data_IF_673464555640
#
_entry.id   IF_673464555640
#
_cell.length_a   1.000
_cell.length_b   1.000
_cell.length_c   1.000
_cell.angle_alpha   90.00
_cell.angle_beta   90.00
_cell.angle_gamma   90.00
#
_symmetry.space_group_name_H-M   'P 1'
#
loop_
_entity.id
_entity.type
_entity.pdbx_description
1 polymer ?
#
# COMPACT_ATOMS: atom_id res chain seq x y z
N UNK A 1 24.10 20.60 4.26
CA UNK A 1 23.14 19.59 4.70
C UNK A 1 21.68 19.56 4.36
N UNK A 2 21.91 20.11 2.95
CA UNK A 2 20.71 20.77 2.26
C UNK A 2 20.17 19.37 1.11
N UNK A 3 21.09 18.23 0.75
CA UNK A 3 20.84 17.21 -0.01
C UNK A 3 19.53 16.25 0.63
N UNK A 4 19.80 16.00 1.62
CA UNK A 4 18.92 14.71 2.32
C UNK A 4 18.11 15.57 2.22
N UNK A 5 17.69 16.96 2.77
CA UNK A 5 16.34 17.45 2.96
C UNK A 5 15.54 17.38 1.81
N UNK A 6 16.43 17.88 1.06
CA UNK A 6 15.80 18.13 -0.56
C UNK A 6 15.42 16.48 -0.86
N UNK A 7 16.03 15.39 -1.49
CA UNK A 7 15.41 14.31 -1.38
C UNK A 7 14.48 13.94 -0.54
N UNK A 8 14.26 14.03 0.79
CA UNK A 8 13.00 14.23 1.95
C UNK A 8 11.82 14.66 1.22
N UNK A 9 11.67 16.01 1.07
CA UNK A 9 10.63 16.78 0.40
C UNK A 9 10.59 16.48 -1.11
N UNK A 10 11.41 16.12 -1.61
CA UNK A 10 10.80 15.58 -3.28
C UNK A 10 10.37 13.89 -2.95
N UNK A 11 10.28 13.38 -2.39
CA UNK A 11 9.65 11.95 -1.68
C UNK A 11 8.36 12.40 -0.97
N UNK A 12 8.52 12.92 -0.53
CA UNK A 12 7.04 13.47 0.22
C UNK A 12 6.00 13.87 -0.63
N UNK A 13 6.66 14.98 -1.59
CA UNK A 13 5.52 15.52 -2.57
C UNK A 13 5.36 14.87 -3.35
N UNK A 14 6.31 13.43 -3.85
CA UNK A 14 5.74 12.71 -4.44
C UNK A 14 4.98 11.38 -4.27
N UNK A 15 5.20 11.41 -2.94
CA UNK A 15 3.56 10.43 -2.39
C UNK A 15 2.57 11.18 -2.05
N UNK A 16 2.29 12.44 -1.39
CA UNK A 16 1.40 12.96 -1.55
C UNK A 16 0.45 12.93 -3.13
N UNK A 17 1.53 13.31 -4.36
CA UNK A 17 0.70 13.41 -5.92
C UNK A 17 0.19 12.04 -6.10
N UNK A 18 0.83 10.90 -5.91
CA UNK A 18 0.82 9.69 -5.77
C UNK A 18 -0.84 9.18 -5.26
N UNK A 19 -1.20 9.72 -3.94
CA UNK A 19 -1.89 9.50 -3.01
C UNK A 19 -3.15 10.25 -3.49
N UNK A 20 -3.15 11.48 -3.93
CA UNK A 20 -4.39 12.08 -5.21
C UNK A 20 -4.79 10.99 -6.46
N UNK A 21 -3.80 10.74 -7.09
CA UNK A 21 -4.68 9.76 -7.79
C UNK A 21 -4.82 8.62 -7.95
N UNK A 22 -5.20 8.59 -6.41
CA UNK A 22 -5.38 6.64 -6.04
C UNK A 22 -6.94 6.73 -5.50
N UNK A 23 -8.46 6.02 -5.76
CA UNK A 23 -8.99 6.16 -5.45
C UNK A 23 -9.85 5.69 -3.73
N UNK A 24 -10.82 5.73 -3.32
CA UNK A 24 -10.77 5.61 -2.00
C UNK A 24 -10.73 4.13 -1.56
N UNK A 25 -10.70 2.97 -2.36
CA UNK A 25 -10.39 1.83 -2.56
C UNK A 25 -9.01 1.20 -2.09
N UNK A 26 -8.54 1.77 -3.18
CA UNK A 26 -7.17 1.95 -3.31
C UNK A 26 -6.29 2.51 -1.55
N UNK A 27 -7.05 3.59 -1.47
CA UNK A 27 -6.23 4.55 -0.39
C UNK A 27 -6.19 3.73 0.74
N UNK A 28 -7.49 3.15 1.12
CA UNK A 28 -8.02 1.86 2.20
C UNK A 28 -6.88 1.12 2.20
N UNK A 29 -7.15 0.17 1.23
CA UNK A 29 -5.52 -1.15 1.00
C UNK A 29 -4.06 -0.84 1.01
N UNK A 30 -4.10 0.20 0.80
CA UNK A 30 -2.64 1.11 1.30
C UNK A 30 -2.93 1.88 3.04
N UNK A 31 -3.52 1.79 3.31
CA UNK A 31 -3.62 2.26 4.81
C UNK A 31 -3.70 0.94 5.29
N UNK A 32 -4.32 0.00 5.10
CA UNK A 32 -4.45 -0.96 5.61
C UNK A 32 -2.55 -2.00 6.03
N UNK A 33 -2.55 -1.58 4.36
CA UNK A 33 -0.53 -2.32 4.65
C UNK A 33 0.19 -1.40 5.63
N UNK A 34 0.04 -0.54 5.33
CA UNK A 34 0.90 0.21 6.00
C UNK A 34 0.58 0.46 7.77
N UNK A 35 -0.86 -0.14 8.19
CA UNK A 35 -1.12 -0.36 9.49
C UNK A 35 -0.88 -1.86 10.01
N UNK A 36 -0.50 -3.07 9.14
CA UNK A 36 -0.06 -4.27 9.17
C UNK A 36 1.21 -4.22 10.14
N UNK A 37 2.50 -2.99 9.87
CA UNK A 37 3.53 -3.07 10.19
C UNK A 37 4.13 -4.66 10.41
N UNK A 38 3.35 -5.73 9.28
CA UNK A 38 4.23 -7.04 9.56
C UNK A 38 5.01 -7.50 8.44
N UNK A 39 6.50 -7.52 9.15
CA UNK A 39 7.92 -7.82 7.78
C UNK A 39 7.93 -9.03 7.13
N UNK A 40 6.89 -10.07 6.97
CA UNK A 40 6.71 -11.04 6.48
C UNK A 40 5.28 -10.88 6.00
N UNK A 41 4.76 -10.16 5.31
CA UNK A 41 3.00 -9.24 5.17
C UNK A 41 3.32 -9.96 3.81
N UNK A 42 2.20 -11.31 4.10
CA UNK A 42 2.48 -12.12 2.55
C UNK A 42 0.64 -11.84 1.84
N UNK A 43 0.92 -12.02 0.35
CA UNK A 43 -0.42 -10.97 0.16
C UNK A 43 -1.62 -11.88 0.46
N UNK A 44 -1.65 -13.46 0.63
CA UNK A 44 -2.63 -14.50 1.33
C UNK A 44 -3.10 -14.04 2.89
N UNK A 45 -2.05 -13.67 3.40
CA UNK A 45 -2.33 -12.86 5.27
C UNK A 45 -3.13 -11.59 4.74
N UNK A 46 -2.84 -10.95 3.84
CA UNK A 46 -3.18 -9.61 3.67
C UNK A 46 -5.01 -9.64 3.01
N UNK A 47 -4.78 -10.77 2.71
CA UNK A 47 -6.56 -10.88 1.84
C UNK A 47 -7.20 -11.22 3.25
N UNK A 48 -7.03 -12.27 3.77
CA UNK A 48 -7.63 -12.70 5.00
C UNK A 48 -7.68 -11.79 6.13
N UNK A 49 -6.73 -10.48 5.88
CA UNK A 49 -6.71 -9.88 6.89
C UNK A 49 -8.03 -8.66 6.50
N UNK A 50 -7.93 -8.03 5.54
CA UNK A 50 -8.68 -7.14 4.77
C UNK A 50 -9.96 -7.21 4.01
N UNK A 51 -10.33 -8.76 3.62
CA UNK A 51 -11.63 -9.22 3.24
C UNK A 51 -12.54 -9.31 4.68
N UNK A 52 -12.29 -9.66 6.02
CA UNK A 52 -12.75 -9.01 7.26
C UNK A 52 -13.41 -7.99 7.55
N UNK A 53 -12.44 -6.93 7.50
CA UNK A 53 -12.88 -5.49 7.32
C UNK A 53 -13.59 -4.81 5.80
N UNK A 54 -13.10 -5.05 4.96
CA UNK A 54 -13.91 -4.14 3.82
C UNK A 54 -14.63 -5.19 2.71
N UNK A 55 -14.99 -6.74 2.98
CA UNK A 55 -16.03 -7.60 2.19
C UNK A 55 -15.78 -7.67 0.72
N UNK A 56 -13.97 -8.43 0.28
CA UNK A 56 -14.05 -7.74 -1.00
C UNK A 56 -13.76 -9.32 -1.25
N UNK A 57 -14.22 -9.26 -2.75
CA UNK A 57 -13.55 -10.22 -3.36
C UNK A 57 -12.06 -10.57 -3.54
N UNK A 58 -11.42 -11.87 -4.05
CA UNK A 58 -9.66 -12.76 -4.26
C UNK A 58 -9.90 -11.19 -5.33
N UNK A 59 -10.27 -11.42 -6.73
CA UNK A 59 -9.84 -10.67 -8.04
C UNK A 59 -10.15 -9.37 -7.51
N UNK A 60 -10.48 -8.48 -7.21
CA UNK A 60 -10.80 -7.02 -6.86
C UNK A 60 -9.92 -6.77 -6.22
N UNK A 61 -9.11 -7.14 -4.95
CA UNK A 61 -8.14 -7.49 -4.01
C UNK A 61 -6.87 -7.48 -4.81
N UNK A 62 -6.84 -8.33 -5.78
CA UNK A 62 -5.87 -8.69 -6.75
C UNK A 62 -5.56 -7.37 -7.90
N UNK A 63 -6.63 -7.13 -7.77
CA UNK A 63 -6.45 -5.56 -8.55
C UNK A 63 -6.27 -4.38 -8.31
N UNK A 64 -5.96 -4.48 -7.14
CA UNK A 64 -5.87 -3.54 -5.87
C UNK A 64 -4.63 -3.52 -5.80
N UNK A 65 -4.06 -4.54 -5.29
CA UNK A 65 -2.37 -4.96 -5.09
C UNK A 65 -1.91 -4.53 -6.52
N UNK A 66 -2.03 -5.11 -8.04
CA UNK A 66 -1.54 -5.08 -9.48
C UNK A 66 -1.12 -3.53 -9.17
N UNK A 67 -2.43 -2.50 -9.03
CA UNK A 67 -2.01 -1.30 -8.94
C UNK A 67 -1.28 -0.21 -8.45
N UNK A 68 -1.50 -0.80 -7.09
CA UNK A 68 -0.84 -0.10 -5.98
C UNK A 68 0.93 -0.40 -6.40
N UNK A 69 1.14 -1.35 -6.86
CA UNK A 69 2.34 -2.05 -7.43
C UNK A 69 2.83 -0.91 -8.56
N UNK A 70 1.69 -0.90 -9.23
CA UNK A 70 2.24 -0.11 -10.34
C UNK A 70 2.61 1.33 -10.29
N UNK A 71 1.59 2.10 -9.20
CA UNK A 71 2.20 3.53 -8.79
C UNK A 71 3.45 3.28 -7.95
N UNK A 72 4.00 2.13 -7.74
CA UNK A 72 5.57 1.90 -7.13
C UNK A 72 4.85 2.53 -5.56
N UNK A 73 3.87 2.00 -5.01
CA UNK A 73 3.95 2.63 -3.33
C UNK A 73 4.06 1.47 -3.16
N UNK A 74 4.12 -0.14 -3.17
CA UNK A 74 4.34 -1.11 -2.73
C UNK A 74 4.84 -1.92 -3.69
N UNK A 75 6.03 -3.42 -3.56
CA UNK A 75 6.68 -4.20 -4.30
C UNK A 75 5.89 -5.42 -3.72
N UNK A 76 5.41 -6.52 -5.24
CA UNK A 76 4.86 -7.96 -4.75
C UNK A 76 5.68 -8.90 -5.14
N UNK A 77 6.56 -9.06 -4.10
CA UNK A 77 7.60 -10.21 -4.55
C UNK A 77 7.38 -11.76 -4.55
N UNK A 78 7.88 -12.62 -5.22
CA UNK A 78 7.76 -14.01 -5.15
C UNK A 78 8.90 -14.59 -3.83
N UNK A 79 7.92 -15.46 -2.77
CA UNK A 79 9.01 -16.34 -2.00
C UNK A 79 10.25 -17.40 -2.53
N UNK A 80 10.13 -17.88 -3.76
CA UNK A 80 10.95 -18.14 -4.45
C UNK A 80 11.42 -19.82 -3.83
N UNK A 81 10.26 -20.20 -3.04
CA UNK A 81 10.99 -21.87 -2.09
C UNK A 81 10.02 -23.05 -3.09
N UNK A 82 9.00 -22.63 -4.03
CA UNK A 82 8.28 -23.86 -4.68
C UNK A 82 7.47 -24.75 -4.26
N UNK A 83 7.47 -24.58 -2.88
CA UNK A 83 6.50 -25.78 -2.04
C UNK A 83 5.42 -25.34 -1.28
N UNK A 84 5.24 -23.59 -1.18
CA UNK A 84 3.93 -22.74 -1.28
C UNK A 84 4.02 -22.03 -2.14
N UNK A 85 4.18 -22.07 -3.64
CA UNK A 85 4.39 -21.45 -4.63
C UNK A 85 3.81 -19.87 -5.22
N UNK A 86 3.22 -19.36 -4.39
CA UNK A 86 2.26 -18.28 -5.30
C UNK A 86 2.29 -17.07 -4.43
N UNK A 87 2.59 -17.10 -3.18
CA UNK A 87 2.56 -16.23 -2.35
C UNK A 87 3.12 -15.16 -2.16
N UNK A 88 2.72 -13.62 -2.45
CA UNK A 88 3.85 -12.81 -2.89
C UNK A 88 4.03 -12.06 -1.42
N UNK A 89 5.21 -11.38 -1.35
CA UNK A 89 5.10 -10.68 -0.21
C UNK A 89 4.91 -9.48 -0.38
N UNK A 90 4.64 -8.51 0.46
CA UNK A 90 4.21 -7.01 0.39
C UNK A 90 4.68 -6.21 0.86
N UNK A 91 5.33 -5.10 0.56
CA UNK A 91 6.52 -4.39 1.00
C UNK A 91 6.40 -3.05 0.35
N UNK A 92 6.17 -1.96 1.73
CA UNK A 92 5.99 -0.94 1.25
C UNK A 92 7.30 0.17 0.63
N UNK A 93 7.53 0.74 -0.39
CA UNK A 93 7.75 1.71 -0.63
C UNK A 93 8.35 2.89 0.07
N UNK A 94 7.76 3.35 0.86
CA UNK A 94 7.51 4.46 1.47
C UNK A 94 7.91 4.05 3.07
N UNK A 95 7.95 4.99 3.97
CA UNK A 95 7.89 4.96 5.48
C UNK A 95 6.40 4.71 5.55
N UNK A 96 5.94 3.80 6.68
CA UNK A 96 4.49 3.88 6.86
C UNK A 96 3.81 4.96 7.38
N UNK A 97 4.79 5.66 8.40
CA UNK A 97 4.35 6.87 9.22
C UNK A 97 4.10 8.20 8.12
N UNK A 98 4.73 8.64 6.72
CA UNK A 98 4.68 9.35 6.09
C UNK A 98 3.01 8.75 5.46
N UNK A 99 2.95 7.82 4.58
CA UNK A 99 1.85 6.99 4.05
C UNK A 99 0.25 7.36 5.32
N UNK A 100 0.44 6.97 6.28
CA UNK A 100 -0.54 7.19 7.22
C UNK A 100 -0.81 8.64 7.94
N UNK A 101 0.28 9.21 8.17
CA UNK A 101 0.57 10.51 7.85
C UNK A 101 -0.56 11.06 6.85
N UNK A 102 -0.02 10.90 5.56
CA UNK A 102 -0.76 11.64 4.71
C UNK A 102 -2.37 10.73 3.95
N UNK A 103 -2.42 9.81 4.53
CA UNK A 103 -3.82 9.51 4.11
C UNK A 103 -4.25 9.82 5.56
N UNK A 104 -4.50 11.00 6.03
CA UNK A 104 -5.61 11.01 6.89
C UNK A 104 -7.32 11.12 6.51
N UNK A 105 -7.82 10.08 7.26
CA UNK A 105 -9.61 9.08 6.76
C UNK A 105 -10.17 10.18 6.29
N UNK A 106 -9.99 9.97 4.55
CA UNK A 106 -10.53 11.56 3.76
C UNK A 106 -12.20 11.03 3.99
N UNK A 107 -12.69 12.59 4.61
CA UNK A 107 -13.86 12.61 4.63
C UNK A 107 -14.14 13.17 4.00
N UNK A 108 -15.10 12.36 2.81
CA UNK A 108 -15.49 13.28 1.48
C UNK A 108 -16.26 14.29 1.78
N UNK A 109 -15.49 15.57 0.99
CA UNK A 109 -16.07 16.44 0.33
C UNK A 109 -17.39 16.23 -0.47
N UNK A 110 -18.35 16.57 0.53
CA UNK A 110 -19.89 16.64 0.29
C UNK A 110 -19.71 17.95 -0.49
N UNK A 111 -19.99 17.74 -1.88
CA UNK A 111 -20.89 18.65 -2.50
C UNK A 111 -21.98 18.33 -2.98
#
# INVERSE_FOLDING_TARGET
EDVDKAIESASSMSLKYLLETLDEKEQKLLLYIARANEEDLTSGKLYKGYKRECDISYATFNRLINKLEFYRLIDATYTGTGKKGNSRVITLRFDSKDVKGSLKQHTPKLY
#
